data_IF_134517964691
#
_entry.id   IF_134517964691
#
_cell.length_a   1.000
_cell.length_b   1.000
_cell.length_c   1.000
_cell.angle_alpha   90.00
_cell.angle_beta   90.00
_cell.angle_gamma   90.00
#
_symmetry.space_group_name_H-M   'P 1'
#
loop_
_entity.id
_entity.type
_entity.pdbx_description
1 polymer ?
#
# COMPACT_ATOMS: atom_id res chain seq x y z
N UNK A 1 -6.19 9.67 -18.12
CA UNK A 1 -4.77 9.31 -17.73
C UNK A 1 -4.73 10.04 -16.70
N UNK A 2 -4.44 10.02 -15.29
CA UNK A 2 -3.50 10.54 -14.12
C UNK A 2 -2.05 10.65 -14.50
N UNK A 3 -1.83 12.15 -14.60
CA UNK A 3 -0.80 12.67 -15.34
C UNK A 3 -0.18 12.87 -14.00
N UNK A 4 1.35 12.42 -14.03
CA UNK A 4 2.26 12.11 -12.45
C UNK A 4 3.29 13.64 -13.46
N UNK A 5 3.63 14.33 -12.30
CA UNK A 5 4.48 16.08 -12.59
C UNK A 5 6.09 15.15 -13.18
N UNK A 6 6.58 16.04 -14.14
CA UNK A 6 8.11 15.76 -14.25
C UNK A 6 9.33 15.03 -13.47
N UNK A 7 9.83 14.60 -14.07
CA UNK A 7 11.45 14.82 -12.89
C UNK A 7 11.98 16.15 -12.92
N UNK A 8 12.10 16.72 -13.70
CA UNK A 8 12.37 18.25 -13.77
C UNK A 8 11.36 19.36 -12.96
N UNK A 9 10.16 18.79 -13.07
CA UNK A 9 9.32 19.37 -12.04
C UNK A 9 9.19 19.25 -10.77
N UNK A 10 9.58 18.23 -10.70
CA UNK A 10 9.45 17.34 -9.12
C UNK A 10 11.13 17.90 -8.48
N UNK A 11 11.86 18.20 -9.13
CA UNK A 11 14.00 19.02 -8.82
C UNK A 11 13.61 20.07 -8.80
N UNK A 12 12.82 20.89 -9.27
CA UNK A 12 12.41 22.07 -9.76
C UNK A 12 12.02 22.67 -8.28
N UNK A 13 12.74 23.91 -7.63
CA UNK A 13 12.21 24.49 -6.55
C UNK A 13 11.02 24.97 -6.55
N UNK A 14 9.98 25.13 -7.60
CA UNK A 14 8.61 25.66 -7.42
C UNK A 14 7.93 24.77 -9.03
N UNK A 15 6.58 24.98 -9.23
CA UNK A 15 6.19 25.16 -8.09
C UNK A 15 6.22 24.03 -6.38
N UNK A 16 5.31 24.06 -5.10
CA UNK A 16 5.91 23.57 -4.14
C UNK A 16 5.42 22.70 -3.85
N UNK A 17 4.33 22.31 -5.11
CA UNK A 17 4.03 21.01 -4.81
C UNK A 17 3.92 19.40 -5.37
N UNK A 18 4.81 19.90 -6.57
CA UNK A 18 5.10 18.91 -7.50
C UNK A 18 5.46 17.37 -7.28
N UNK A 19 6.28 17.40 -6.19
CA UNK A 19 6.70 16.64 -5.05
C UNK A 19 5.49 15.56 -4.46
N UNK A 20 4.98 16.27 -3.22
CA UNK A 20 4.00 15.93 -2.47
C UNK A 20 2.81 15.34 -3.81
N UNK A 21 2.46 15.57 -5.49
CA UNK A 21 1.67 15.26 -6.34
C UNK A 21 2.42 13.74 -6.72
N UNK A 22 2.84 13.73 -6.88
CA UNK A 22 4.36 12.78 -7.40
C UNK A 22 4.04 11.63 -6.42
N UNK A 23 4.10 12.16 -5.25
CA UNK A 23 4.40 11.06 -3.91
C UNK A 23 2.82 11.04 -3.55
N UNK A 24 1.54 11.28 -3.37
CA UNK A 24 0.45 10.86 -3.45
C UNK A 24 -0.23 10.37 -4.39
N UNK A 25 0.24 10.39 -5.87
CA UNK A 25 0.00 9.26 -6.92
C UNK A 25 1.08 7.98 -7.38
N UNK A 26 2.22 7.75 -6.37
CA UNK A 26 2.90 6.78 -5.89
C UNK A 26 2.65 6.16 -4.77
N UNK A 27 2.42 6.38 -3.64
CA UNK A 27 2.09 5.91 -2.85
C UNK A 27 1.00 6.01 -2.07
N UNK A 28 -0.36 6.64 -2.60
CA UNK A 28 -1.71 7.07 -1.96
C UNK A 28 -1.67 7.89 -1.14
N UNK A 29 -2.38 8.87 -1.41
CA UNK A 29 -2.45 9.81 0.02
C UNK A 29 -2.80 9.91 1.18
N UNK A 30 -2.07 9.98 2.38
CA UNK A 30 -2.29 9.81 3.89
C UNK A 30 -1.37 10.79 4.00
N UNK A 31 -2.20 11.20 5.72
CA UNK A 31 -1.82 12.59 6.00
C UNK A 31 -0.47 12.59 6.70
N UNK A 32 -0.07 11.10 6.74
CA UNK A 32 1.78 11.20 7.36
C UNK A 32 2.17 11.19 6.20
N UNK A 33 2.32 10.90 4.96
CA UNK A 33 2.64 11.26 3.73
C UNK A 33 3.21 12.93 3.25
N UNK A 34 1.92 13.24 3.85
CA UNK A 34 1.95 14.75 3.52
C UNK A 34 2.85 15.57 4.88
N UNK A 35 2.47 15.11 6.05
CA UNK A 35 3.30 15.95 7.16
C UNK A 35 4.76 15.51 7.26
N UNK A 36 5.37 14.22 6.96
CA UNK A 36 6.59 13.86 7.39
C UNK A 36 7.00 13.45 6.16
N UNK A 37 6.43 12.47 5.33
CA UNK A 37 6.98 12.16 4.08
C UNK A 37 8.01 12.94 2.97
N UNK A 38 7.13 13.78 2.68
CA UNK A 38 7.26 15.11 2.14
C UNK A 38 8.53 16.21 2.33
N UNK A 39 8.13 16.61 3.56
CA UNK A 39 9.07 17.60 4.21
C UNK A 39 10.80 17.15 4.48
N UNK A 40 10.20 15.49 4.81
CA UNK A 40 11.52 15.07 4.40
C UNK A 40 12.69 15.05 3.54
N UNK A 41 11.54 14.63 2.27
CA UNK A 41 12.06 14.60 0.92
C UNK A 41 13.14 15.56 0.22
N UNK A 42 11.79 16.59 0.91
CA UNK A 42 12.19 18.11 0.08
C UNK A 42 13.46 18.31 0.68
N UNK A 43 14.06 17.77 1.91
CA UNK A 43 15.27 18.32 2.41
C UNK A 43 16.49 17.38 1.86
N UNK A 44 16.11 15.74 1.51
CA UNK A 44 17.10 15.40 1.35
C UNK A 44 17.49 15.28 -0.16
N UNK A 45 16.50 15.62 -1.28
CA UNK A 45 16.69 15.04 -2.46
C UNK A 45 17.85 16.40 -3.11
N UNK A 46 18.10 17.85 -2.56
CA UNK A 46 18.55 18.56 -3.15
C UNK A 46 20.25 18.01 -2.49
N UNK A 47 20.60 17.17 -1.73
CA UNK A 47 21.61 16.89 -1.22
C UNK A 47 22.01 15.36 -1.99
N UNK A 48 21.05 15.15 -3.08
CA UNK A 48 21.56 13.70 -3.52
C UNK A 48 21.59 13.90 -5.07
N UNK A 49 21.96 13.38 -5.87
CA UNK A 49 22.77 13.60 -7.07
C UNK A 49 20.96 13.51 -8.35
N UNK A 50 21.15 14.16 -9.16
CA UNK A 50 19.86 14.23 -9.94
C UNK A 50 19.16 13.04 -10.40
N UNK A 51 17.66 13.12 -9.72
CA UNK A 51 17.37 11.74 -10.09
C UNK A 51 16.86 11.77 -11.88
N UNK A 52 17.11 10.60 -12.48
CA UNK A 52 16.79 10.03 -13.78
C UNK A 52 16.05 8.85 -13.66
N UNK A 53 15.03 8.91 -12.81
CA UNK A 53 13.55 8.01 -13.13
C UNK A 53 12.79 7.89 -12.10
N UNK A 54 11.78 7.87 -11.95
CA UNK A 54 11.01 7.36 -10.64
C UNK A 54 11.01 6.55 -10.06
N UNK A 55 11.83 5.51 -10.38
CA UNK A 55 12.08 3.71 -9.74
C UNK A 55 13.10 4.61 -8.61
N UNK A 56 13.77 5.81 -8.78
CA UNK A 56 15.40 6.63 -8.05
C UNK A 56 14.21 7.24 -7.03
N UNK A 57 13.67 7.85 -7.56
CA UNK A 57 12.39 8.46 -6.20
C UNK A 57 11.60 7.61 -4.95
N UNK A 58 11.02 6.35 -5.61
CA UNK A 58 10.88 5.27 -5.12
C UNK A 58 11.47 4.84 -4.34
N UNK A 59 12.80 4.67 -4.43
CA UNK A 59 13.67 3.97 -3.52
C UNK A 59 14.23 5.26 -2.92
N UNK A 60 14.60 6.59 -2.97
CA UNK A 60 14.33 7.21 -2.21
C UNK A 60 14.03 7.34 -0.57
N UNK A 61 12.75 7.36 -0.97
CA UNK A 61 11.49 7.37 -0.28
C UNK A 61 11.32 6.36 0.27
N UNK A 62 11.08 4.68 -0.04
CA UNK A 62 11.00 3.56 0.94
C UNK A 62 12.51 3.51 1.77
N UNK A 63 14.23 4.21 1.34
CA UNK A 63 15.53 4.13 2.23
C UNK A 63 14.90 5.49 3.18
N UNK A 64 13.79 6.14 3.44
CA UNK A 64 13.79 7.53 4.06
C UNK A 64 12.30 6.84 5.07
N UNK A 65 11.56 6.08 4.60
CA UNK A 65 10.34 4.82 5.05
C UNK A 65 11.29 3.80 6.02
N UNK A 66 12.33 3.40 5.96
CA UNK A 66 13.65 3.13 6.80
C UNK A 66 14.22 3.18 7.77
N UNK A 67 13.90 5.04 7.95
CA UNK A 67 14.33 5.41 9.46
C UNK A 67 13.59 5.39 9.99
N UNK A 68 12.26 5.30 9.87
CA UNK A 68 11.29 5.52 10.63
C UNK A 68 11.10 4.97 11.54
N UNK A 69 10.64 4.96 13.05
CA UNK A 69 10.03 4.13 14.11
C UNK A 69 9.08 3.19 13.49
N UNK A 70 8.81 2.30 13.67
CA UNK A 70 7.44 1.25 13.57
C UNK A 70 5.85 2.16 13.75
N UNK A 71 5.76 2.96 14.71
CA UNK A 71 4.49 3.51 14.14
C UNK A 71 3.96 4.22 13.64
N UNK A 72 5.30 5.17 13.23
CA UNK A 72 5.23 6.33 11.76
C UNK A 72 5.33 4.89 10.19
N UNK A 73 6.10 4.18 10.53
CA UNK A 73 5.97 3.20 9.26
C UNK A 73 4.10 2.27 9.05
N UNK A 74 3.86 1.84 10.58
CA UNK A 74 2.39 1.39 10.32
C UNK A 74 1.29 2.42 10.19
N UNK A 75 1.31 3.81 10.62
CA UNK A 75 0.74 4.80 10.03
C UNK A 75 0.70 5.07 8.04
N UNK A 76 1.70 5.00 8.01
CA UNK A 76 2.70 5.17 6.52
C UNK A 76 1.01 3.70 5.57
N UNK A 77 1.62 2.90 6.11
CA UNK A 77 0.88 1.68 5.50
C UNK A 77 -0.84 1.69 5.71
N UNK A 78 -1.57 2.65 6.78
CA UNK A 78 -2.81 2.83 7.32
C UNK A 78 -3.19 3.39 6.01
N UNK A 79 -2.83 4.38 5.36
CA UNK A 79 -2.98 5.65 4.76
C UNK A 79 -3.63 5.09 3.40
N UNK A 80 -3.28 3.30 3.10
CA UNK A 80 -3.62 3.01 1.76
C UNK A 80 -5.15 2.04 2.37
N UNK A 81 -5.83 1.93 0.80
CA UNK A 81 -7.04 0.98 1.02
C UNK A 81 -7.08 -0.35 1.17
N UNK A 82 -8.20 -0.62 2.04
CA UNK A 82 -7.80 -2.06 2.40
C UNK A 82 -8.02 -3.07 0.74
N UNK A 83 -7.61 -3.84 0.89
CA UNK A 83 -8.11 -5.38 -0.65
C UNK A 83 -9.63 -5.44 -0.55
N UNK A 84 -10.21 -5.63 -1.47
CA UNK A 84 -11.54 -5.63 -1.56
C UNK A 84 -12.91 -4.55 -1.21
N UNK A 85 -11.83 -3.20 -1.09
CA UNK A 85 -13.06 -1.98 -1.05
C UNK A 85 -13.09 -1.61 -2.11
N UNK A 86 -14.07 -0.97 -2.25
CA UNK A 86 -14.64 -0.39 -3.71
C UNK A 86 -15.33 1.03 -3.55
N UNK A 87 -15.11 1.54 -2.73
CA UNK A 87 -15.55 2.97 -2.34
C UNK A 87 -14.23 4.10 -1.80
N UNK A 88 -14.12 5.06 -2.25
CA UNK A 88 -12.87 6.33 -2.57
C UNK A 88 -11.59 5.74 -2.85
N UNK A 89 -11.84 4.80 -3.21
CA UNK A 89 -10.40 4.83 -4.19
C UNK A 89 -9.83 5.16 -5.32
N UNK A 90 -8.58 5.68 -5.26
CA UNK A 90 -7.91 6.55 -6.11
C UNK A 90 -8.07 5.50 -7.38
N UNK A 91 -7.53 6.57 -8.95
CA UNK A 91 -7.69 5.50 -9.97
C UNK A 91 -6.91 4.04 -10.33
N UNK A 92 -5.65 4.88 -9.81
CA UNK A 92 -4.60 3.35 -9.60
C UNK A 92 -5.12 2.38 -8.76
N UNK A 93 -5.20 2.66 -7.40
CA UNK A 93 -5.92 1.60 -6.33
C UNK A 93 -7.08 0.78 -6.92
N UNK A 94 -8.07 1.47 -7.53
CA UNK A 94 -9.10 0.78 -7.94
C UNK A 94 -8.80 -0.06 -9.43
N UNK A 95 -8.11 0.47 -10.76
CA UNK A 95 -7.42 -0.52 -11.57
C UNK A 95 -6.77 -1.41 -10.67
N UNK A 96 -5.91 -1.36 -9.51
CA UNK A 96 -5.04 -2.67 -9.07
C UNK A 96 -5.61 -3.82 -9.03
N UNK A 97 -6.50 -3.23 -8.11
CA UNK A 97 -7.76 -4.24 -7.57
C UNK A 97 -9.02 -4.83 -8.87
N UNK A 98 -8.43 -4.47 -9.52
CA UNK A 98 -9.33 -4.78 -10.65
C UNK A 98 -10.98 -4.31 -10.23
N UNK A 99 -11.27 -3.34 -9.44
CA UNK A 99 -12.86 -2.81 -9.70
C UNK A 99 -13.22 -2.34 -10.96
N UNK A 100 -12.04 -1.78 -11.84
CA UNK A 100 -12.37 -1.00 -12.90
C UNK A 100 -12.50 -2.64 -14.08
N UNK A 101 -12.72 -3.41 -13.54
CA UNK A 101 -12.53 -4.52 -14.72
C UNK A 101 -13.98 -4.64 -15.30
N UNK A 102 -13.75 -4.17 -16.59
CA UNK A 102 -15.57 -4.81 -17.37
C UNK A 102 -15.71 -6.39 -17.84
N UNK A 103 -14.94 -7.09 -17.20
CA UNK A 103 -15.13 -8.45 -18.00
C UNK A 103 -15.22 -9.31 -16.94
N UNK A 104 -15.48 -9.33 -15.57
CA UNK A 104 -16.40 -10.00 -14.48
C UNK A 104 -16.44 -9.16 -13.07
N UNK A 105 -17.65 -8.93 -12.43
CA UNK A 105 -17.46 -8.04 -11.51
C UNK A 105 -17.41 -9.07 -10.04
N UNK A 106 -16.41 -8.56 -9.34
CA UNK A 106 -15.78 -9.15 -8.23
C UNK A 106 -17.38 -10.11 -7.57
N UNK A 107 -17.46 -11.92 -7.12
CA UNK A 107 -18.38 -12.48 -6.87
C UNK A 107 -18.50 -11.51 -4.87
N UNK A 108 -20.11 -11.25 -4.44
CA UNK A 108 -20.26 -11.14 -3.44
C UNK A 108 -19.37 -11.63 -2.45
N UNK A 109 -19.73 -12.81 -2.70
CA UNK A 109 -18.99 -13.67 -1.27
C UNK A 109 -17.68 -14.05 -1.26
N UNK A 110 -16.93 -13.60 -2.34
CA UNK A 110 -15.56 -13.28 -2.30
C UNK A 110 -15.17 -11.68 -1.77
N UNK A 111 -15.86 -10.67 -1.88
CA UNK A 111 -15.86 -8.81 -0.99
C UNK A 111 -16.41 -9.22 0.67
N UNK A 112 -17.23 -10.24 0.63
CA UNK A 112 -17.55 -10.64 2.04
C UNK A 112 -16.37 -11.44 2.83
N UNK A 113 -15.79 -12.20 1.93
CA UNK A 113 -14.57 -13.03 2.36
C UNK A 113 -13.43 -12.18 2.50
N UNK A 114 -13.04 -11.21 1.88
CA UNK A 114 -12.23 -10.60 1.58
C UNK A 114 -12.37 -9.22 3.11
N UNK A 115 -13.65 -9.07 3.53
CA UNK A 115 -14.06 -7.94 4.35
C UNK A 115 -13.40 -8.84 5.45
N UNK A 116 -14.26 -9.94 5.92
CA UNK A 116 -13.69 -10.67 6.90
C UNK A 116 -12.25 -10.73 7.52
N UNK A 117 -11.53 -11.35 6.25
CA UNK A 117 -10.29 -11.37 6.22
C UNK A 117 -9.41 -10.16 6.76
N UNK A 118 -9.42 -9.52 6.26
CA UNK A 118 -9.32 -7.68 6.99
C UNK A 118 -9.32 -7.68 8.26
N UNK A 119 -10.58 -7.92 8.85
CA UNK A 119 -10.62 -8.07 10.80
C UNK A 119 -9.95 -8.95 11.00
N UNK A 120 -9.81 -10.39 10.62
CA UNK A 120 -8.80 -11.16 11.18
C UNK A 120 -7.83 -10.38 10.96
N UNK A 121 -7.21 -10.42 10.12
CA UNK A 121 -5.48 -9.46 9.85
C UNK A 121 -5.57 -8.41 11.22
N UNK A 122 -6.43 -7.25 11.08
CA UNK A 122 -5.87 -6.26 11.72
C UNK A 122 -6.18 -6.73 13.48
N UNK A 123 -7.32 -7.88 13.73
CA UNK A 123 -6.97 -8.54 15.10
C UNK A 123 -5.73 -8.95 15.13
N UNK A 124 -5.03 -9.75 14.68
CA UNK A 124 -3.65 -10.16 14.35
C UNK A 124 -2.35 -9.34 14.81
N UNK A 125 -2.77 -8.67 13.54
CA UNK A 125 -1.52 -7.40 13.76
C UNK A 125 -2.46 -6.28 13.90
N UNK A 126 -2.22 -5.84 15.58
CA UNK A 126 -3.02 -4.35 15.53
C UNK A 126 -2.41 -3.43 14.84
N UNK A 127 -3.01 -2.55 14.75
CA UNK A 127 -2.63 -0.96 13.94
C UNK A 127 -2.16 -1.04 12.23
N UNK A 128 -1.96 -2.34 12.06
CA UNK A 128 -2.01 -2.56 10.50
C UNK A 128 -2.70 -2.93 9.64
N UNK A 129 -3.11 -2.98 8.64
CA UNK A 129 -4.12 -2.89 7.71
C UNK A 129 -3.22 -3.93 6.44
N UNK A 130 -4.06 -5.12 6.00
CA UNK A 130 -3.23 -5.45 4.49
C UNK A 130 -3.00 -5.42 3.45
N UNK A 131 -1.70 -5.45 3.57
CA UNK A 131 -1.01 -4.71 1.93
C UNK A 131 -0.51 -5.93 0.79
N UNK A 132 -0.89 -5.87 -0.15
CA UNK A 132 -0.04 -6.86 -0.61
C UNK A 132 0.17 -6.35 -2.54
N UNK A 133 1.30 -6.93 -2.77
CA UNK A 133 1.41 -6.55 -4.50
C UNK A 133 0.50 -7.31 -5.38
N UNK A 134 -0.74 -6.70 -5.60
CA UNK A 134 -1.72 -7.97 -6.53
C UNK A 134 -1.09 -8.68 -7.85
N UNK A 135 -0.33 -8.10 -8.62
CA UNK A 135 0.53 -8.23 -9.74
C UNK A 135 -0.37 -8.88 -10.55
N UNK A 136 -1.45 -8.60 -10.75
CA UNK A 136 -3.02 -8.76 -11.43
C UNK A 136 -3.56 -10.24 -11.41
N UNK A 137 -3.52 -10.56 -9.98
CA UNK A 137 -4.00 -12.07 -8.63
C UNK A 137 -5.96 -11.31 -8.75
N UNK A 138 -6.53 -12.39 -9.02
CA UNK A 138 -7.66 -11.92 -8.54
C UNK A 138 -8.17 -11.42 -7.23
N UNK A 139 -9.24 -11.28 -6.63
CA UNK A 139 -9.25 -11.20 -5.72
C UNK A 139 -9.44 -11.94 -4.77
N UNK A 140 -10.14 -13.58 -5.50
CA UNK A 140 -10.14 -14.36 -4.86
C UNK A 140 -8.63 -15.43 -4.50
N UNK A 141 -7.73 -14.82 -5.22
CA UNK A 141 -6.50 -15.48 -4.63
C UNK A 141 -6.02 -14.64 -4.02
N UNK A 142 -5.56 -13.37 -3.72
CA UNK A 142 -5.81 -12.88 -2.53
C UNK A 142 -6.56 -12.89 -1.29
N UNK A 143 -7.31 -13.87 -1.34
CA UNK A 143 -8.35 -14.30 -0.14
C UNK A 143 -7.29 -15.51 0.14
N UNK A 144 -7.09 -16.38 -1.13
CA UNK A 144 -6.41 -17.50 -0.34
C UNK A 144 -4.90 -16.97 0.13
N UNK A 145 -4.34 -16.06 -0.56
CA UNK A 145 -3.43 -15.65 0.24
C UNK A 145 -2.82 -15.31 1.56
N UNK A 146 -4.29 -14.31 1.95
CA UNK A 146 -4.55 -13.84 3.28
C UNK A 146 -4.92 -14.91 4.36
N UNK A 147 -5.61 -15.83 3.68
CA UNK A 147 -5.84 -16.68 4.74
C UNK A 147 -4.66 -17.68 4.81
N UNK A 148 -3.22 -18.27 3.87
CA UNK A 148 -2.25 -18.83 4.20
C UNK A 148 -1.47 -17.36 4.65
N UNK A 149 -1.42 -16.59 4.85
CA UNK A 149 -0.41 -15.36 5.71
C UNK A 149 -1.33 -15.48 7.34
N UNK A 150 -2.43 -15.77 7.35
CA UNK A 150 -3.12 -16.01 9.04
C UNK A 150 -2.68 -17.06 9.38
N UNK A 151 -2.42 -17.85 8.92
CA UNK A 151 -2.48 -19.71 9.30
C UNK A 151 -3.75 -20.19 9.51
N UNK A 152 -5.19 -19.41 8.31
CA UNK A 152 -5.93 -20.48 8.93
C UNK A 152 -6.51 -21.21 7.33
N UNK A 153 -7.19 -22.30 8.05
CA UNK A 153 -7.71 -23.13 6.62
C UNK A 153 -7.87 -22.64 5.82
N UNK A 154 -8.37 -23.06 4.26
CA UNK A 154 -9.26 -22.44 3.53
C UNK A 154 -10.84 -22.65 3.76
N UNK A 155 -11.66 -21.68 3.77
CA UNK A 155 -13.11 -21.61 4.28
C UNK A 155 -13.79 -20.92 2.77
N UNK A 156 -15.03 -21.99 2.46
CA UNK A 156 -15.96 -21.26 1.56
C UNK A 156 -17.16 -20.21 2.42
N UNK A 157 -17.02 -20.38 4.05
CA UNK A 157 -18.10 -19.46 4.95
C UNK A 157 -17.07 -18.41 5.22
N UNK A 158 -17.78 -17.15 4.68
CA UNK A 158 -17.05 -15.61 4.61
C UNK A 158 -16.70 -15.24 6.00
N UNK A 159 -17.16 -16.03 7.51
CA UNK A 159 -16.71 -15.45 8.58
C UNK A 159 -16.17 -16.50 9.39
N UNK A 160 -15.55 -17.53 8.87
CA UNK A 160 -14.89 -18.75 9.07
C UNK A 160 -13.34 -18.30 9.29
N UNK A 161 -12.38 -18.55 10.77
CA UNK A 161 -12.96 -18.81 11.80
C UNK A 161 -13.40 -17.58 12.76
N UNK A 162 -14.05 -17.13 13.60
CA UNK A 162 -14.76 -16.76 14.47
C UNK A 162 -13.18 -15.46 14.40
N UNK A 163 -13.96 -14.17 14.59
CA UNK A 163 -12.59 -13.05 15.21
C UNK A 163 -12.70 -13.17 16.88
N UNK A 164 -13.04 -14.17 17.85
CA UNK A 164 -12.41 -14.72 18.30
C UNK A 164 -11.32 -15.46 18.99
N UNK A 165 -10.99 -16.33 17.97
CA UNK A 165 -10.16 -17.28 17.57
C UNK A 165 -9.01 -16.70 17.35
N UNK A 166 -8.82 -15.63 16.68
CA UNK A 166 -7.59 -15.54 16.32
C UNK A 166 -6.71 -14.45 17.32
N UNK A 167 -5.84 -15.08 17.85
CA UNK A 167 -4.56 -14.57 19.02
C UNK A 167 -4.13 -13.30 18.37
N UNK A 168 -3.89 -12.05 18.70
CA UNK A 168 -3.46 -10.82 18.57
C UNK A 168 -1.78 -10.96 18.61
N UNK A 169 -0.87 -10.73 17.85
CA UNK A 169 0.28 -10.82 17.89
C UNK A 169 0.80 -9.63 18.80
N UNK A 170 2.21 -9.19 19.79
CA UNK A 170 2.33 -8.40 20.24
C UNK A 170 2.87 -7.08 19.73
N UNK A 171 2.57 -6.27 19.51
CA UNK A 171 2.73 -4.41 18.58
C UNK A 171 4.43 -4.51 19.13
N UNK A 172 5.16 -4.19 18.01
CA UNK A 172 6.54 -3.78 18.05
C UNK A 172 7.07 -5.52 18.64
N UNK A 173 6.62 -6.57 18.56
CA UNK A 173 6.99 -8.14 18.50
C UNK A 173 8.10 -8.39 17.68
N UNK A 174 8.56 -9.42 17.45
CA UNK A 174 9.02 -9.69 16.17
C UNK A 174 8.01 -10.66 15.01
N UNK A 175 7.20 -10.41 15.35
CA UNK A 175 5.93 -11.25 14.43
C UNK A 175 5.23 -9.50 13.82
N UNK A 176 5.14 -9.07 14.17
CA UNK A 176 4.51 -7.48 14.35
C UNK A 176 5.58 -7.38 13.54
N UNK A 177 6.62 -6.54 13.67
CA UNK A 177 7.54 -5.99 12.25
C UNK A 177 8.16 -6.76 11.51
N UNK A 178 7.74 -8.04 11.59
CA UNK A 178 8.36 -8.80 10.38
C UNK A 178 7.09 -8.63 9.37
N UNK A 179 6.03 -8.26 9.67
CA UNK A 179 4.74 -8.26 8.79
C UNK A 179 4.84 -6.74 8.31
N UNK A 180 5.26 -6.06 9.60
CA UNK A 180 5.36 -4.37 9.38
C UNK A 180 6.83 -4.02 8.02
N UNK A 181 7.66 -4.53 8.12
CA UNK A 181 8.65 -4.43 7.29
C UNK A 181 8.27 -5.57 5.79
N UNK A 182 7.60 -6.06 5.70
CA UNK A 182 6.99 -6.98 4.24
C UNK A 182 6.08 -5.94 3.61
N UNK A 183 4.94 -5.47 4.66
CA UNK A 183 4.02 -4.27 4.18
C UNK A 183 4.88 -3.61 3.23
N UNK A 184 6.15 -2.68 3.88
CA UNK A 184 6.62 -1.45 3.40
C UNK A 184 6.87 -2.16 2.07
N UNK A 185 7.89 -3.13 1.98
CA UNK A 185 8.26 -3.82 0.76
C UNK A 185 7.26 -3.80 -0.33
N UNK A 186 5.71 -4.48 0.02
CA UNK A 186 4.80 -4.43 -1.04
C UNK A 186 4.31 -3.47 -1.18
N UNK A 187 4.21 -1.73 -0.85
CA UNK A 187 4.24 -0.42 -1.04
C UNK A 187 5.30 -0.03 -2.52
N UNK A 188 6.09 -1.01 -1.93
CA UNK A 188 7.59 -0.17 -3.13
C UNK A 188 7.01 -0.90 -4.14
N UNK A 189 6.55 -2.22 -4.07
CA UNK A 189 6.81 -2.64 -5.25
C UNK A 189 4.97 -2.37 -6.06
N UNK A 190 3.91 -2.03 -5.39
CA UNK A 190 2.90 -1.30 -5.69
C UNK A 190 3.46 -0.11 -6.87
N UNK A 191 3.99 0.73 -5.82
CA UNK A 191 4.75 1.98 -6.47
C UNK A 191 5.65 2.11 -7.79
N UNK A 192 5.98 0.82 -7.83
CA UNK A 192 6.84 0.30 -8.83
C UNK A 192 6.10 0.49 -10.15
N UNK A 193 5.19 -0.80 -10.34
CA UNK A 193 4.03 -1.10 -10.85
C UNK A 193 2.92 -0.30 -11.23
N UNK A 194 2.86 1.29 -10.50
CA UNK A 194 2.06 2.15 -11.61
C UNK A 194 3.11 2.82 -12.48
N UNK A 195 4.57 2.69 -12.37
CA UNK A 195 5.17 3.20 -13.35
C UNK A 195 4.75 2.64 -14.61
N UNK A 196 4.73 1.75 -15.15
CA UNK A 196 4.25 0.89 -16.51
C UNK A 196 2.92 1.62 -16.78
N UNK A 197 1.92 1.61 -15.68
CA UNK A 197 0.52 1.83 -15.70
C UNK A 197 0.51 3.72 -15.72
N UNK A 198 1.59 3.97 -15.30
CA UNK A 198 1.98 5.69 -15.90
C UNK A 198 2.51 5.79 -17.50
N UNK A 199 2.84 5.32 -17.25
CA UNK A 199 3.89 5.01 -18.81
C UNK A 199 4.97 5.90 -18.58
N UNK A 200 5.78 5.87 -17.56
CA UNK A 200 6.72 6.34 -17.07
C UNK A 200 8.07 5.68 -16.56
N UNK A 201 8.06 4.33 -17.01
CA UNK A 201 8.72 2.98 -16.29
C UNK A 201 10.50 3.63 -17.32
#
# INVERSE_FOLDING_TARGET
MTLIPTLEQIQASCPANFLADALTILFEHSPILISNLYPQLTRILPTLPLLSSYSQLIDVSLNQLGTWDDKMKAQFIAGHPRIGESKNLSKLSAKEQGATSTTAATPPEVLARLAHLNACYEKKYPGLIYITFVNGRTRAAIAEEMEGKLGLEHSLSPDDPTLADIEPVAVGGPGWTSELDRAVVDIGLIAKSRLGALGVE
#
